data_IF_219634685427
#
_entry.id   IF_219634685427
#
_cell.length_a   1.000
_cell.length_b   1.000
_cell.length_c   1.000
_cell.angle_alpha   90.00
_cell.angle_beta   90.00
_cell.angle_gamma   90.00
#
_symmetry.space_group_name_H-M   'P 1'
#
loop_
_entity.id
_entity.type
_entity.pdbx_description
1 polymer ?
#
# COMPACT_ATOMS: atom_id res chain seq x y z
N UNK A 1 23.54 -13.10 4.69
CA UNK A 1 23.86 -12.20 3.62
C UNK A 1 22.53 -12.55 2.48
N UNK A 2 21.71 -11.56 2.38
CA UNK A 2 20.89 -12.05 0.93
C UNK A 2 21.38 -12.60 -0.04
N UNK A 3 20.97 -13.51 -0.56
CA UNK A 3 21.54 -14.45 -1.90
C UNK A 3 21.22 -13.50 -3.41
N UNK A 4 21.54 -12.55 -3.78
CA UNK A 4 21.36 -12.06 -4.91
C UNK A 4 21.62 -12.25 -6.29
N UNK A 5 21.46 -13.61 -6.36
CA UNK A 5 21.73 -14.48 -7.59
C UNK A 5 20.03 -14.98 -8.13
N UNK A 6 19.10 -14.83 -6.97
CA UNK A 6 18.13 -15.39 -7.21
C UNK A 6 16.89 -14.28 -7.18
N UNK A 7 16.01 -13.85 -8.00
CA UNK A 7 15.06 -13.12 -8.17
C UNK A 7 13.42 -14.10 -8.37
N UNK A 8 13.24 -15.26 -7.77
CA UNK A 8 12.30 -15.68 -7.93
C UNK A 8 11.48 -16.13 -6.35
N UNK A 9 12.38 -15.32 -5.97
CA UNK A 9 11.68 -15.40 -4.16
C UNK A 9 10.97 -14.25 -3.80
N UNK A 10 10.56 -13.88 -2.40
CA UNK A 10 10.34 -12.78 -1.80
C UNK A 10 11.23 -12.43 -0.94
N UNK A 11 12.71 -12.23 -0.42
CA UNK A 11 13.64 -11.65 0.41
C UNK A 11 12.81 -11.07 2.12
N UNK A 12 13.49 -12.13 3.04
CA UNK A 12 13.14 -11.65 4.32
C UNK A 12 14.22 -10.54 5.03
N UNK A 13 13.79 -9.48 5.69
CA UNK A 13 14.38 -8.80 5.96
C UNK A 13 14.36 -8.32 8.01
N UNK A 14 15.79 -8.51 8.85
CA UNK A 14 15.35 -8.49 9.64
C UNK A 14 15.69 -7.08 10.68
N UNK A 15 14.53 -6.22 10.66
CA UNK A 15 14.57 -5.15 11.06
C UNK A 15 15.87 -4.78 12.28
N UNK A 16 15.51 -5.68 13.27
CA UNK A 16 16.33 -5.45 14.66
C UNK A 16 17.81 -4.88 14.02
N UNK A 17 18.47 -5.69 12.81
CA UNK A 17 19.92 -5.77 12.44
C UNK A 17 20.00 -4.56 12.19
N UNK A 18 19.08 -3.35 10.94
CA UNK A 18 18.95 -2.23 11.51
C UNK A 18 19.29 -0.96 12.66
N UNK A 19 18.09 -1.08 13.23
CA UNK A 19 17.99 -0.61 14.17
C UNK A 19 19.17 -0.34 15.26
N UNK A 20 19.40 -1.71 15.87
CA UNK A 20 20.43 -2.02 17.05
C UNK A 20 21.77 -2.33 16.46
N UNK A 21 21.81 -2.33 14.56
CA UNK A 21 23.35 -2.65 14.20
C UNK A 21 24.52 -1.74 14.07
N UNK A 22 25.76 -1.82 13.86
CA UNK A 22 26.87 -0.84 13.94
C UNK A 22 26.43 -0.58 12.27
N UNK A 23 27.18 0.60 11.92
CA UNK A 23 27.61 1.27 10.74
C UNK A 23 27.48 0.02 9.21
N UNK A 24 28.47 -1.03 9.96
CA UNK A 24 28.66 -1.54 8.54
C UNK A 24 27.47 -2.86 8.21
N UNK A 25 26.54 -3.12 9.46
CA UNK A 25 25.17 -3.76 9.26
C UNK A 25 24.29 -2.75 8.60
N UNK A 26 24.21 -1.83 9.37
CA UNK A 26 22.94 -0.89 8.25
C UNK A 26 23.69 -0.49 6.92
N UNK A 27 24.80 -0.48 6.47
CA UNK A 27 25.31 -0.05 4.93
C UNK A 27 24.51 -1.29 4.27
N UNK A 28 25.17 -3.02 4.89
CA UNK A 28 24.69 -4.07 4.30
C UNK A 28 23.33 -4.06 3.98
N UNK A 29 22.38 -3.70 4.96
CA UNK A 29 20.77 -3.58 5.04
C UNK A 29 20.44 -2.71 4.05
N UNK A 30 20.74 -1.53 3.68
CA UNK A 30 20.68 -0.36 2.96
C UNK A 30 21.33 -0.98 1.26
N UNK A 31 21.98 -2.31 1.17
CA UNK A 31 22.44 -2.35 -0.12
C UNK A 31 21.67 -3.53 -0.32
N UNK A 32 21.43 -4.53 0.73
CA UNK A 32 20.40 -5.46 0.02
C UNK A 32 18.65 -4.92 0.08
N UNK A 33 18.65 -3.76 0.34
CA UNK A 33 16.94 -3.07 0.25
C UNK A 33 17.29 -2.27 -0.96
N UNK A 34 18.42 -1.89 -1.87
CA UNK A 34 18.63 -1.67 -2.45
C UNK A 34 18.35 -2.38 -3.92
N UNK A 35 18.95 -3.74 -3.67
CA UNK A 35 19.25 -5.10 -4.80
C UNK A 35 17.62 -4.81 -4.83
N UNK A 36 16.91 -5.05 -3.75
CA UNK A 36 15.85 -6.07 -3.35
C UNK A 36 14.31 -4.49 -4.17
N UNK A 37 14.11 -4.01 -4.32
CA UNK A 37 13.89 -2.57 -4.93
C UNK A 37 14.19 -1.97 -6.34
N UNK A 38 15.28 -2.73 -6.54
CA UNK A 38 16.22 -3.06 -7.88
C UNK A 38 15.60 -4.18 -9.13
N UNK A 39 15.15 -5.28 -8.04
CA UNK A 39 15.09 -5.95 -8.89
C UNK A 39 13.82 -6.90 -8.79
N UNK A 40 12.83 -6.85 -7.28
CA UNK A 40 11.58 -7.37 -7.13
C UNK A 40 10.81 -6.22 -6.15
N UNK A 41 11.41 -5.44 -5.92
CA UNK A 41 9.92 -4.83 -5.40
C UNK A 41 9.19 -4.85 -4.43
N UNK A 42 9.51 -6.01 -3.40
CA UNK A 42 8.78 -6.97 -2.56
C UNK A 42 9.63 -7.03 -1.51
N UNK A 43 9.63 -7.42 -0.47
CA UNK A 43 10.43 -8.12 0.77
C UNK A 43 9.10 -8.24 1.75
N UNK A 44 9.84 -9.57 2.64
CA UNK A 44 9.09 -9.50 3.95
C UNK A 44 10.21 -8.93 5.09
N UNK A 45 9.56 -7.90 5.89
CA UNK A 45 10.27 -7.34 7.19
C UNK A 45 9.61 -8.22 8.44
N UNK A 46 10.66 -8.46 9.41
CA UNK A 46 10.30 -8.86 10.56
C UNK A 46 10.84 -8.27 11.80
N UNK A 47 10.56 -8.48 12.80
CA UNK A 47 11.32 -7.53 13.48
C UNK A 47 11.25 -6.18 13.87
N UNK A 48 9.92 -5.59 13.30
CA UNK A 48 10.11 -3.99 12.96
C UNK A 48 9.10 -3.53 14.21
N UNK A 49 8.87 -3.90 15.16
CA UNK A 49 8.81 -3.23 16.51
C UNK A 49 7.14 -2.96 16.29
N UNK A 50 6.05 -2.98 15.44
CA UNK A 50 4.61 -3.28 15.79
C UNK A 50 3.78 -4.88 16.40
N UNK A 51 3.40 -4.22 17.39
CA UNK A 51 2.96 -5.35 18.19
C UNK A 51 2.03 -6.49 17.69
N UNK A 52 2.28 -7.71 17.58
CA UNK A 52 1.59 -8.70 17.16
C UNK A 52 -0.10 -8.87 17.46
N UNK A 53 -0.12 -8.51 18.74
CA UNK A 53 -1.30 -8.42 19.66
C UNK A 53 -2.16 -7.32 19.08
N UNK A 54 -1.40 -6.34 18.49
CA UNK A 54 -2.46 -5.45 18.39
C UNK A 54 -2.93 -5.27 16.53
N UNK A 55 -1.58 -5.79 16.19
CA UNK A 55 -2.28 -6.35 14.07
C UNK A 55 -3.51 -7.39 14.64
N UNK A 56 -3.23 -8.43 14.77
CA UNK A 56 -4.21 -9.38 15.87
C UNK A 56 -5.25 -8.46 16.09
N UNK A 57 -5.32 -7.91 16.86
CA UNK A 57 -6.52 -7.07 17.50
C UNK A 57 -7.41 -6.60 16.27
N UNK A 58 -6.59 -5.58 15.53
CA UNK A 58 -6.68 -4.80 13.77
C UNK A 58 -7.60 -5.56 12.88
N UNK A 59 -7.03 -7.00 12.71
CA UNK A 59 -7.53 -7.46 11.34
C UNK A 59 -9.15 -8.24 12.38
N UNK A 60 -9.22 -8.42 13.49
CA UNK A 60 -10.43 -8.99 14.01
C UNK A 60 -11.64 -7.97 13.98
N UNK A 61 -11.40 -6.52 14.31
CA UNK A 61 -12.21 -5.39 13.85
C UNK A 61 -12.32 -5.44 12.79
N UNK A 62 -11.40 -5.68 11.30
CA UNK A 62 -11.74 -6.03 9.91
C UNK A 62 -12.90 -6.85 9.57
N UNK A 63 -12.61 -8.03 10.49
CA UNK A 63 -13.67 -9.06 10.41
C UNK A 63 -15.10 -8.80 10.86
N UNK A 64 -14.99 -8.50 11.85
CA UNK A 64 -16.48 -7.61 12.39
C UNK A 64 -17.14 -6.69 11.64
N UNK A 65 -16.36 -5.68 11.10
CA UNK A 65 -17.02 -4.98 10.17
C UNK A 65 -17.66 -5.18 8.99
N UNK A 66 -16.91 -6.66 8.12
CA UNK A 66 -17.21 -7.15 6.68
C UNK A 66 -18.05 -8.03 7.43
N UNK A 67 -18.46 -8.52 8.43
CA UNK A 67 -19.63 -9.38 9.15
C UNK A 67 -20.74 -8.56 9.23
N UNK A 68 -20.89 -7.56 9.38
CA UNK A 68 -21.96 -6.29 9.69
C UNK A 68 -23.13 -6.57 8.42
N UNK A 69 -24.40 -6.31 8.62
CA UNK A 69 -25.55 -6.60 7.77
C UNK A 69 -24.90 -5.55 6.59
N UNK A 70 -25.22 -6.01 5.44
CA UNK A 70 -25.02 -4.94 3.91
C UNK A 70 -25.52 -3.61 4.20
N UNK A 71 -27.08 -3.28 4.74
CA UNK A 71 -27.52 -1.98 4.77
C UNK A 71 -26.69 -0.94 6.03
N UNK A 72 -25.63 -2.00 6.91
CA UNK A 72 -24.91 -0.67 7.92
C UNK A 72 -23.89 -0.69 7.27
N UNK A 73 -23.23 -1.09 6.14
CA UNK A 73 -21.73 -1.18 5.49
C UNK A 73 -22.20 -0.16 4.62
N UNK A 74 -23.52 -0.27 3.56
CA UNK A 74 -23.42 1.34 2.85
C UNK A 74 -23.87 2.06 3.35
N UNK A 75 -23.98 2.09 4.87
CA UNK A 75 -24.32 3.82 5.35
C UNK A 75 -22.93 4.19 5.64
N UNK A 76 -22.12 3.38 5.34
CA UNK A 76 -20.29 4.11 5.59
C UNK A 76 -19.92 4.17 3.79
N UNK A 77 -20.55 3.93 2.87
CA UNK A 77 -20.53 3.72 2.04
C UNK A 77 -19.47 5.26 1.20
N UNK A 78 -18.19 4.25 0.20
CA UNK A 78 -17.18 6.07 -0.37
C UNK A 78 -18.11 6.89 -0.88
N UNK A 79 -17.72 8.21 -0.80
CA UNK A 79 -17.98 9.08 -1.30
C UNK A 79 -16.85 10.28 -1.97
N UNK A 80 -17.26 11.05 -2.67
CA UNK A 80 -16.17 11.90 -2.73
C UNK A 80 -14.74 12.45 -2.01
N UNK A 81 -15.12 11.77 -0.78
CA UNK A 81 -13.53 12.07 -0.11
C UNK A 81 -12.64 11.10 -0.26
N UNK A 82 -13.23 9.48 -0.69
CA UNK A 82 -12.90 8.35 -1.48
C UNK A 82 -12.26 7.78 0.36
N UNK A 83 -12.89 7.88 1.19
CA UNK A 83 -13.25 7.48 2.39
C UNK A 83 -14.51 6.72 2.64
N UNK A 84 -14.26 5.46 3.20
CA UNK A 84 -15.46 4.64 3.62
C UNK A 84 -15.74 3.15 2.80
N UNK A 85 -16.65 2.51 2.95
CA UNK A 85 -17.04 1.07 2.02
C UNK A 85 -17.01 0.94 1.08
N UNK A 86 -16.26 0.64 -0.12
CA UNK A 86 -16.24 0.16 -1.29
C UNK A 86 -17.10 -1.19 -1.11
N UNK A 87 -17.97 -1.63 -2.29
CA UNK A 87 -18.94 -2.96 -2.03
C UNK A 87 -17.99 -3.80 -3.01
N UNK A 88 -18.13 -5.05 -2.80
CA UNK A 88 -17.58 -6.35 -3.68
C UNK A 88 -18.29 -6.33 -4.83
N UNK A 89 -17.16 -6.68 -5.90
CA UNK A 89 -17.19 -6.03 -7.67
C UNK A 89 -17.81 -4.90 -8.21
N UNK A 90 -16.78 -3.70 -7.15
CA UNK A 90 -16.85 -2.55 -7.71
C UNK A 90 -15.83 -1.77 -8.50
N UNK A 91 -14.46 -2.79 -8.85
CA UNK A 91 -13.25 -2.18 -9.45
C UNK A 91 -13.19 -3.37 -10.62
N UNK A 92 -12.73 -2.90 -11.45
CA UNK A 92 -11.85 -3.58 -12.49
C UNK A 92 -10.45 -2.49 -12.60
N UNK A 93 -9.36 -3.39 -12.53
CA UNK A 93 -8.27 -2.55 -12.66
C UNK A 93 -7.88 -2.32 -14.06
N UNK A 94 -8.14 -1.53 -15.17
CA UNK A 94 -7.81 -1.24 -16.49
C UNK A 94 -6.55 -0.17 -16.34
N UNK A 95 -5.53 0.33 -15.38
CA UNK A 95 -4.37 1.27 -15.98
C UNK A 95 -3.37 -0.07 -15.83
N UNK A 96 -3.30 -1.22 -15.69
CA UNK A 96 -2.38 -2.00 -15.58
C UNK A 96 -2.41 -2.83 -16.72
N UNK A 97 -1.26 -2.55 -17.60
CA UNK A 97 -1.12 -3.22 -19.13
C UNK A 97 -0.46 -5.01 -18.73
N UNK A 98 -0.50 -5.65 -17.51
CA UNK A 98 0.02 -6.72 -16.87
C UNK A 98 -1.12 -7.91 -17.47
N UNK A 99 -2.39 -7.16 -17.20
CA UNK A 99 -2.84 -8.62 -18.00
C UNK A 99 -4.57 -7.42 -18.28
N UNK A 100 -5.16 -7.95 -19.51
CA UNK A 100 -6.63 -7.83 -19.65
C UNK A 100 -7.48 -8.13 -18.86
N UNK A 101 -7.36 -7.40 -17.69
CA UNK A 101 -8.73 -6.90 -16.38
C UNK A 101 -9.98 -7.43 -17.31
N UNK A 102 -11.34 -7.67 -17.79
CA UNK A 102 -12.30 -7.98 -17.85
C UNK A 102 -13.58 -8.04 -16.69
N UNK A 103 -13.16 -8.57 -15.83
CA UNK A 103 -14.12 -8.77 -14.67
C UNK A 103 -13.89 -8.18 -13.44
N UNK A 104 -14.80 -8.04 -12.79
CA UNK A 104 -15.03 -7.55 -11.66
C UNK A 104 -14.25 -8.38 -10.46
N UNK A 105 -13.74 -7.62 -9.53
CA UNK A 105 -13.06 -8.14 -8.88
C UNK A 105 -13.74 -8.96 -7.29
N UNK A 106 -13.07 -9.93 -6.74
CA UNK A 106 -13.82 -10.73 -5.52
C UNK A 106 -13.45 -9.93 -4.47
N UNK A 107 -13.26 -8.77 -4.28
CA UNK A 107 -13.27 -8.14 -2.80
C UNK A 107 -14.15 -6.95 -2.58
N UNK A 108 -14.29 -6.94 -1.08
CA UNK A 108 -15.10 -5.64 -0.84
C UNK A 108 -13.90 -5.27 0.27
N UNK A 109 -14.00 -3.52 0.48
CA UNK A 109 -13.19 -3.03 1.05
C UNK A 109 -13.18 -1.83 1.74
N UNK A 110 -13.09 -2.09 3.03
CA UNK A 110 -13.20 0.16 3.46
C UNK A 110 -11.62 0.77 4.19
N UNK A 111 -12.39 1.62 3.06
CA UNK A 111 -10.76 2.92 3.29
C UNK A 111 -10.89 3.68 4.43
N UNK A 112 -9.96 4.00 5.13
CA UNK A 112 -9.80 4.87 6.01
C UNK A 112 -8.18 5.52 5.74
N UNK A 113 -8.40 6.87 5.79
CA UNK A 113 -7.68 8.10 5.63
C UNK A 113 -7.30 8.48 6.87
N UNK A 114 -6.05 9.14 6.73
CA UNK A 114 -5.45 9.80 7.66
C UNK A 114 -6.08 10.83 8.44
N UNK A 115 -6.79 10.85 9.71
CA UNK A 115 -7.73 12.00 10.59
C UNK A 115 -6.53 13.00 10.75
N UNK A 116 -7.41 14.21 10.56
CA UNK A 116 -6.83 14.86 10.32
C UNK A 116 -8.18 16.48 11.23
N UNK A 117 -7.36 17.65 11.99
CA UNK A 117 -8.45 18.22 12.67
C UNK A 117 -9.06 19.14 11.03
N UNK A 118 -11.00 19.61 11.36
CA UNK A 118 -11.46 19.92 10.76
C UNK A 118 -11.02 21.44 9.73
N UNK A 119 -9.74 22.04 10.91
CA UNK A 119 -9.20 23.17 10.26
C UNK A 119 -7.91 23.10 9.54
N UNK A 120 -8.43 21.77 9.17
CA UNK A 120 -6.40 21.85 8.23
C UNK A 120 -6.89 22.09 6.91
N UNK A 121 -5.75 23.42 6.63
CA UNK A 121 -5.91 23.58 4.81
C UNK A 121 -6.95 22.81 4.05
N UNK A 122 -5.83 21.58 4.06
CA UNK A 122 -6.52 20.40 2.70
C UNK A 122 -8.11 19.81 3.05
N UNK A 123 -8.91 20.04 4.22
CA UNK A 123 -9.98 20.11 4.65
C UNK A 123 -10.31 21.20 3.69
N UNK A 124 -10.28 21.91 4.41
CA UNK A 124 -10.87 23.67 4.06
C UNK A 124 -10.93 23.68 2.77
N UNK A 125 -9.98 23.17 1.96
CA UNK A 125 -9.68 23.09 0.16
C UNK A 125 -10.67 22.09 -0.70
N UNK A 126 -10.81 21.45 0.21
CA UNK A 126 -11.81 20.12 -0.46
C UNK A 126 -11.45 19.12 -1.19
N UNK A 127 -9.58 19.17 -0.65
CA UNK A 127 -9.01 17.93 -1.14
C UNK A 127 -9.61 16.91 -1.14
N UNK A 128 -9.00 15.94 -1.57
CA UNK A 128 -9.48 13.90 -1.44
C UNK A 128 -8.41 13.31 -0.73
N UNK A 129 -8.89 12.77 -0.05
CA UNK A 129 -8.18 11.90 1.22
C UNK A 129 -7.51 12.43 2.39
N UNK A 130 -8.75 13.89 2.41
CA UNK A 130 -7.96 14.52 3.98
C UNK A 130 -8.91 14.60 5.19
N UNK A 131 -9.75 13.41 4.86
CA UNK A 131 -11.01 13.41 6.18
C UNK A 131 -12.70 14.11 5.70
N UNK A 132 -13.26 14.46 6.57
CA UNK A 132 -12.82 13.30 7.82
C UNK A 132 -13.71 11.56 7.37
N UNK A 133 -13.42 11.13 8.26
CA UNK A 133 -13.37 9.47 8.16
C UNK A 133 -14.70 9.10 8.35
N UNK A 134 -15.68 8.26 7.87
CA UNK A 134 -17.00 7.62 8.17
C UNK A 134 -16.96 6.42 8.93
N UNK A 135 -17.07 6.39 10.89
CA UNK A 135 -16.56 5.37 11.50
C UNK A 135 -17.77 4.62 11.59
N UNK A 136 -18.08 3.05 12.32
CA UNK A 136 -19.52 2.56 12.32
C UNK A 136 -19.80 2.78 13.25
N UNK A 137 -21.44 2.56 13.57
CA UNK A 137 -22.12 2.76 15.03
C UNK A 137 -21.57 2.10 15.97
N UNK A 138 -20.81 2.75 16.53
CA UNK A 138 -19.82 2.55 18.09
C UNK A 138 -20.70 1.86 18.82
N UNK A 139 -22.31 1.40 19.13
CA UNK A 139 -22.87 0.42 19.68
C UNK A 139 -22.97 -0.72 18.30
N UNK A 140 -22.65 -1.02 17.24
CA UNK A 140 -22.12 -2.15 16.57
C UNK A 140 -21.05 -2.79 17.35
N UNK A 141 -19.98 -1.38 16.48
CA UNK A 141 -19.20 -1.89 17.14
C UNK A 141 -17.88 -1.22 17.28
N UNK A 142 -18.05 -0.92 19.38
CA UNK A 142 -17.76 -0.17 20.01
C UNK A 142 -16.05 -0.05 20.35
N UNK A 143 -15.34 -0.63 19.64
CA UNK A 143 -13.59 -0.93 20.11
C UNK A 143 -13.21 -0.47 18.36
N UNK A 144 -14.26 -0.66 17.60
CA UNK A 144 -13.45 -0.59 16.16
C UNK A 144 -12.73 0.31 15.66
N UNK A 145 -13.35 2.39 15.92
CA UNK A 145 -12.32 3.13 16.18
C UNK A 145 -10.82 3.61 16.62
N UNK A 146 -11.22 2.85 17.89
CA UNK A 146 -10.03 3.18 18.81
C UNK A 146 -8.70 2.02 18.90
N UNK A 147 -9.20 0.94 18.12
CA UNK A 147 -8.21 -0.24 18.35
C UNK A 147 -7.68 0.06 16.32
N UNK A 148 -8.35 0.34 15.45
CA UNK A 148 -7.83 1.15 14.13
C UNK A 148 -6.80 2.12 14.26
N UNK A 149 -7.64 2.93 14.21
CA UNK A 149 -6.61 4.11 15.07
C UNK A 149 -5.15 3.98 15.72
N UNK A 150 -5.06 3.03 16.58
CA UNK A 150 -4.17 2.38 17.57
C UNK A 150 -2.90 1.56 16.67
N UNK A 151 -3.55 1.06 15.60
CA UNK A 151 -2.79 -0.01 14.82
C UNK A 151 -2.25 1.14 13.62
N UNK A 152 -3.37 2.02 13.03
CA UNK A 152 -2.55 2.75 12.21
C UNK A 152 -1.35 3.77 12.62
N UNK A 153 -1.59 4.19 13.68
CA UNK A 153 -0.48 5.23 14.31
C UNK A 153 1.00 4.11 14.34
N UNK A 154 0.53 2.93 14.78
CA UNK A 154 2.04 1.89 14.64
C UNK A 154 2.51 2.16 13.25
N UNK A 155 1.74 2.02 12.42
CA UNK A 155 1.95 1.85 10.80
C UNK A 155 2.50 2.94 10.96
N UNK A 156 2.20 3.70 11.09
CA UNK A 156 2.75 5.16 10.47
C UNK A 156 3.83 5.67 10.63
N UNK A 157 4.62 5.39 12.43
CA UNK A 157 5.67 4.96 12.97
C UNK A 157 6.64 4.57 12.82
N UNK A 158 5.98 3.54 12.12
CA UNK A 158 7.09 2.16 11.18
C UNK A 158 7.44 2.84 9.36
N UNK A 159 6.46 3.55 9.14
CA UNK A 159 6.60 3.88 7.77
C UNK A 159 7.87 5.70 7.41
N UNK A 160 7.49 6.03 8.80
CA UNK A 160 8.36 6.29 9.25
C UNK A 160 10.09 6.30 9.56
N UNK A 161 10.30 5.26 10.48
CA UNK A 161 11.17 4.86 10.56
C UNK A 161 12.20 3.77 9.45
N UNK A 162 11.26 3.92 8.14
CA UNK A 162 11.73 3.20 7.05
C UNK A 162 12.21 4.34 5.97
N UNK A 163 12.08 5.57 5.98
CA UNK A 163 12.32 7.24 5.64
C UNK A 163 13.79 6.81 5.48
N UNK A 164 14.68 6.75 6.13
CA UNK A 164 16.34 6.76 6.28
C UNK A 164 16.84 5.80 5.44
N UNK A 165 16.15 4.29 5.78
CA UNK A 165 16.74 3.33 5.07
C UNK A 165 16.54 3.62 3.78
N UNK A 166 15.36 3.88 3.13
CA UNK A 166 15.32 4.31 1.76
C UNK A 166 16.09 5.30 1.26
N UNK A 167 16.41 6.47 2.17
CA UNK A 167 17.66 7.19 1.87
C UNK A 167 18.53 6.34 1.36
N UNK A 168 19.19 6.13 2.22
CA UNK A 168 20.68 5.22 2.15
C UNK A 168 20.59 4.20 1.16
N UNK A 169 19.78 3.85 1.24
CA UNK A 169 19.49 2.76 -0.02
C UNK A 169 19.58 3.22 -1.73
N UNK A 170 19.59 4.62 -1.80
CA UNK A 170 19.21 5.31 -2.94
C UNK A 170 20.82 6.31 -2.95
N UNK A 171 21.45 6.40 -1.72
CA UNK A 171 22.51 6.65 -1.73
C UNK A 171 22.32 8.11 -1.50
N UNK A 172 21.52 8.77 -0.70
CA UNK A 172 21.06 10.14 0.00
C UNK A 172 21.40 9.88 1.51
N UNK A 173 21.01 10.56 1.92
CA UNK A 173 21.35 11.62 3.46
C UNK A 173 20.27 10.52 4.23
N UNK A 174 20.49 10.15 5.19
CA UNK A 174 19.42 9.09 6.32
C UNK A 174 17.95 10.52 6.07
N UNK A 175 18.03 11.76 6.42
CA UNK A 175 17.46 12.89 6.75
C UNK A 175 16.71 13.26 5.43
N UNK A 176 17.08 12.75 3.86
CA UNK A 176 16.15 13.29 2.66
C UNK A 176 15.28 13.59 2.36
N UNK A 177 14.70 12.48 3.05
CA UNK A 177 12.91 11.98 2.97
C UNK A 177 12.16 13.12 3.96
N UNK A 178 12.83 13.56 5.21
CA UNK A 178 11.52 13.92 6.28
C UNK A 178 11.02 15.66 5.70
N UNK A 179 11.81 16.07 4.99
CA UNK A 179 10.95 17.57 4.47
C UNK A 179 9.62 17.01 3.58
N UNK A 180 9.53 16.04 3.19
CA UNK A 180 8.52 15.72 2.65
C UNK A 180 7.64 14.77 2.71
N UNK A 181 7.60 14.34 4.33
CA UNK A 181 6.89 13.60 5.05
C UNK A 181 6.33 14.41 6.71
N UNK A 182 6.19 15.69 6.52
CA UNK A 182 5.75 16.42 7.62
C UNK A 182 4.36 16.52 7.85
N UNK A 183 2.98 15.55 6.51
CA UNK A 183 1.80 15.98 6.92
C UNK A 183 1.51 14.67 5.49
N UNK A 184 2.22 13.12 5.98
CA UNK A 184 2.14 12.20 4.92
C UNK A 184 0.64 11.97 5.01
N UNK A 185 0.50 11.17 3.37
CA UNK A 185 -0.65 10.94 3.24
C UNK A 185 -0.68 9.28 3.36
N UNK A 186 -1.59 9.17 4.38
CA UNK A 186 -1.72 7.55 4.07
C UNK A 186 -3.47 7.28 4.29
N UNK A 187 -3.79 6.34 3.72
CA UNK A 187 -4.98 5.53 3.60
C UNK A 187 -4.75 4.18 3.71
N UNK A 188 -5.36 3.34 4.13
CA UNK A 188 -6.29 2.18 4.26
C UNK A 188 -6.89 0.98 3.23
N UNK A 189 -6.47 0.47 2.39
CA UNK A 189 -7.56 -0.49 2.04
C UNK A 189 -7.72 -1.95 3.31
N UNK A 190 -8.65 -1.68 4.25
CA UNK A 190 -9.39 -2.92 4.88
C UNK A 190 -10.10 -4.24 4.05
N UNK A 191 -9.83 -4.73 4.10
CA UNK A 191 -10.28 -5.68 2.81
C UNK A 191 -10.73 -7.40 3.41
N UNK A 192 -11.92 -7.56 2.59
CA UNK A 192 -12.32 -9.02 2.52
C UNK A 192 -12.75 -9.55 1.43
N UNK A 193 -11.86 -10.82 0.99
CA UNK A 193 -11.94 -11.60 0.06
C UNK A 193 -12.58 -13.13 0.44
N UNK A 194 -13.79 -13.05 -0.31
CA UNK A 194 -14.81 -14.25 0.23
C UNK A 194 -14.05 -15.47 -0.05
N UNK A 195 -14.48 -16.90 0.44
CA UNK A 195 -13.83 -18.13 0.29
C UNK A 195 -15.26 -18.51 -0.98
N UNK A 196 -14.64 -17.81 -2.06
CA UNK A 196 -15.10 -18.45 -3.62
C UNK A 196 -14.61 -18.83 -4.75
N UNK A 197 -15.04 -20.02 -5.61
CA UNK A 197 -14.64 -19.97 -7.17
C UNK A 197 -14.82 -18.58 -7.64
N UNK A 198 -13.37 -18.00 -8.43
CA UNK A 198 -13.43 -17.47 -9.15
C UNK A 198 -13.15 -18.26 -10.48
N UNK A 199 -13.95 -17.74 -11.44
CA UNK A 199 -14.31 -17.88 -12.90
C UNK A 199 -12.46 -17.74 -13.56
N UNK A 200 -12.74 -18.39 -14.95
CA UNK A 200 -11.13 -17.89 -15.48
C UNK A 200 -11.17 -15.92 -15.43
N UNK A 201 -9.67 -15.59 -15.73
CA UNK A 201 -9.34 -14.18 -15.47
C UNK A 201 -10.10 -13.43 -14.53
N UNK A 202 -10.50 -14.07 -13.28
CA UNK A 202 -11.74 -13.47 -12.10
C UNK A 202 -10.49 -13.57 -10.87
N UNK A 203 -10.40 -12.56 -10.40
CA UNK A 203 -9.14 -12.37 -9.19
C UNK A 203 -9.93 -11.92 -7.81
N UNK A 204 -9.19 -12.33 -6.60
CA UNK A 204 -9.50 -11.59 -5.40
C UNK A 204 -9.25 -9.80 -5.65
N UNK A 205 -8.16 -9.68 -6.84
CA UNK A 205 -7.82 -8.33 -6.78
C UNK A 205 -6.49 -8.81 -8.06
N UNK A 206 -7.13 -8.10 -9.31
CA UNK A 206 -6.61 -8.62 -10.42
C UNK A 206 -5.22 -7.74 -10.27
N UNK A 207 -4.13 -8.31 -11.52
CA UNK A 207 -2.93 -8.02 -11.42
C UNK A 207 -3.07 -6.28 -11.54
N UNK A 208 -2.04 -5.55 -10.73
CA UNK A 208 -1.57 -4.06 -10.66
C UNK A 208 -0.65 -3.99 -9.84
N UNK A 209 -0.14 -2.93 -10.27
CA UNK A 209 1.05 -1.86 -9.41
C UNK A 209 0.34 -1.46 -8.08
N UNK A 210 0.60 -0.85 -7.45
CA UNK A 210 0.16 0.26 -5.80
C UNK A 210 0.92 1.56 -6.45
N UNK A 211 -0.07 2.42 -6.51
CA UNK A 211 0.24 4.14 -6.40
C UNK A 211 1.32 4.48 -5.98
N UNK A 212 1.77 4.35 -4.39
CA UNK A 212 2.24 5.02 -3.80
C UNK A 212 3.45 4.83 -3.44
N UNK A 213 4.21 5.83 -2.79
CA UNK A 213 5.75 5.23 -2.25
C UNK A 213 5.95 4.13 -1.84
N UNK A 214 5.42 3.65 -0.51
CA UNK A 214 5.15 2.12 -0.29
C UNK A 214 4.02 2.04 0.14
N UNK A 215 3.84 0.41 0.08
CA UNK A 215 2.89 -0.16 0.99
C UNK A 215 3.54 -0.99 1.94
N UNK A 216 2.67 -1.28 3.32
CA UNK A 216 2.71 -1.83 4.51
C UNK A 216 1.82 -2.93 4.82
N UNK A 217 2.14 -4.25 4.82
CA UNK A 217 0.50 -5.20 4.51
C UNK A 217 1.11 -6.36 5.53
N UNK A 218 0.81 -6.17 6.82
CA UNK A 218 0.69 -8.02 7.50
C UNK A 218 0.17 -8.91 6.89
N UNK A 219 1.06 -9.47 6.92
CA UNK A 219 1.41 -10.91 6.25
C UNK A 219 0.25 -11.50 6.76
N UNK A 220 -1.18 -12.37 5.83
CA UNK A 220 -2.37 -13.14 6.39
C UNK A 220 -1.83 -14.46 6.22
N UNK A 221 -2.27 -15.05 7.07
CA UNK A 221 -2.05 -16.85 7.05
C UNK A 221 -2.88 -17.37 6.21
N UNK A 222 -3.64 -16.70 5.36
CA UNK A 222 -4.34 -16.84 4.30
C UNK A 222 -3.71 -17.03 3.09
N UNK A 223 -3.31 -17.45 2.24
CA UNK A 223 -2.48 -17.02 1.43
C UNK A 223 -3.99 -16.73 -0.16
N UNK A 224 -2.71 -16.17 -0.73
CA UNK A 224 -3.78 -15.49 -2.14
C UNK A 224 -2.83 -14.74 -3.13
N UNK A 225 -1.75 -13.58 -2.14
CA UNK A 225 -0.72 -12.99 -2.88
C UNK A 225 0.11 -13.54 -3.82
N UNK A 226 -0.06 -13.37 -4.91
CA UNK A 226 0.72 -13.59 -5.90
C UNK A 226 1.86 -11.63 -6.75
N UNK A 227 3.48 -12.12 -6.64
CA UNK A 227 3.74 -10.78 -6.88
C UNK A 227 5.05 -11.18 -8.46
N UNK A 228 4.58 -10.46 -9.43
CA UNK A 228 5.00 -10.81 -11.06
C UNK A 228 6.82 -10.93 -10.55
N UNK A 229 7.53 -11.68 -11.14
CA UNK A 229 8.82 -11.62 -11.57
C UNK A 229 9.20 -10.39 -13.09
N UNK A 230 10.40 -9.87 -13.04
CA UNK A 230 10.67 -9.54 -13.92
C UNK A 230 10.71 -10.07 -14.93
N UNK A 231 11.05 -11.26 -15.31
CA UNK A 231 10.94 -12.30 -16.10
C UNK A 231 9.27 -12.56 -16.47
N UNK A 232 8.29 -12.27 -16.09
CA UNK A 232 7.11 -12.58 -16.06
C UNK A 232 6.57 -13.40 -15.11
N UNK A 233 6.81 -14.28 -14.60
CA UNK A 233 6.53 -15.57 -13.93
C UNK A 233 6.13 -15.15 -12.25
N UNK A 234 5.15 -15.80 -11.35
CA UNK A 234 4.27 -15.34 -10.66
C UNK A 234 4.86 -16.08 -9.24
N UNK A 235 5.30 -15.52 -8.22
CA UNK A 235 6.00 -16.11 -6.82
C UNK A 235 4.79 -15.62 -6.26
N UNK A 236 4.35 -17.07 -5.40
CA UNK A 236 3.27 -17.04 -4.21
C UNK A 236 3.85 -16.15 -3.02
N UNK A 237 3.47 -16.03 -2.12
CA UNK A 237 3.72 -14.98 -1.53
C UNK A 237 2.89 -16.13 -0.30
N UNK A 238 4.39 -16.18 0.62
CA UNK A 238 4.22 -16.85 1.44
C UNK A 238 3.70 -16.39 3.16
N UNK A 239 2.79 -17.52 3.98
CA UNK A 239 3.44 -17.05 5.30
C UNK A 239 4.15 -16.49 6.20
N UNK A 240 4.60 -15.77 6.57
CA UNK A 240 5.88 -15.66 7.96
C UNK A 240 5.08 -15.13 9.11
N UNK A 241 5.48 -15.59 10.12
CA UNK A 241 4.93 -14.74 11.52
C UNK A 241 5.17 -13.85 11.80
N UNK A 242 4.53 -12.69 12.04
CA UNK A 242 4.51 -11.44 12.63
C UNK A 242 5.59 -10.65 11.77
N UNK A 243 5.06 -11.04 10.20
CA UNK A 243 5.99 -9.83 9.06
C UNK A 243 5.09 -9.28 8.52
N UNK A 244 5.56 -8.01 7.94
CA UNK A 244 4.85 -6.93 7.05
C UNK A 244 5.55 -7.61 5.55
N UNK A 245 5.03 -7.52 4.77
CA UNK A 245 5.29 -7.37 3.59
C UNK A 245 5.48 -6.11 3.17
N UNK A 246 6.36 -5.51 1.89
CA UNK A 246 6.46 -4.20 2.31
C UNK A 246 6.81 -4.21 0.19
N UNK A 247 6.52 -3.16 -0.01
CA UNK A 247 6.67 -3.10 -2.15
C UNK A 247 6.53 -1.79 -2.03
N UNK A 248 6.97 -1.14 -2.85
CA UNK A 248 7.23 0.27 -3.62
C UNK A 248 6.21 0.17 -4.32
N UNK A 249 5.64 1.41 -4.94
CA UNK A 249 4.16 2.20 -5.29
C UNK A 249 5.54 2.64 -6.66
N UNK A 250 4.02 3.39 -7.84
CA UNK A 250 4.57 3.69 -8.92
C UNK A 250 5.08 5.26 -8.45
N UNK A 251 4.42 5.79 -7.51
CA UNK A 251 4.91 7.23 -7.49
C UNK A 251 6.58 6.93 -7.22
N UNK A 252 6.93 6.28 -6.34
CA UNK A 252 8.54 5.95 -5.53
C UNK A 252 9.36 5.59 -7.40
N UNK A 253 8.88 4.42 -7.63
CA UNK A 253 9.11 4.79 -9.14
C UNK A 253 9.02 5.70 -10.42
N UNK A 254 8.53 6.67 -10.17
CA UNK A 254 8.77 7.82 -10.89
C UNK A 254 9.69 8.84 -10.39
N UNK A 255 9.42 8.99 -9.27
CA UNK A 255 10.60 9.54 -7.57
C UNK A 255 12.25 9.39 -8.25
N UNK A 256 12.22 7.92 -8.10
CA UNK A 256 13.45 7.45 -8.53
C UNK A 256 13.90 7.07 -10.27
N UNK A 257 13.37 7.88 -10.99
CA UNK A 257 13.28 7.36 -12.48
C UNK A 257 13.23 6.43 -13.28
N UNK A 258 12.62 5.35 -12.49
CA UNK A 258 12.34 3.95 -13.06
C UNK A 258 13.58 2.90 -12.31
N UNK A 259 14.42 3.55 -11.07
CA UNK A 259 15.30 3.05 -10.74
C UNK A 259 15.08 1.88 -9.56
N UNK A 260 13.95 2.39 -9.03
CA UNK A 260 12.79 1.64 -8.04
C UNK A 260 12.16 0.81 -8.89
N UNK A 261 11.25 -0.68 -8.87
CA UNK A 261 10.44 -1.02 -9.22
C UNK A 261 8.83 -0.98 -8.92
N UNK A 262 7.96 -0.64 -9.11
CA UNK A 262 6.38 -0.54 -9.14
C UNK A 262 6.17 -2.24 -9.19
N UNK A 263 6.58 -3.12 -8.72
CA UNK A 263 6.38 -4.55 -8.99
C UNK A 263 5.19 -5.21 -8.94
N UNK A 264 4.11 -5.55 -10.48
CA UNK A 264 3.26 -5.81 -10.36
C UNK A 264 2.23 -6.96 -9.18
N UNK A 265 1.22 -7.41 -8.87
CA UNK A 265 0.71 -8.45 -8.08
C UNK A 265 -0.44 -8.26 -8.34
N UNK A 266 -1.24 -9.55 -7.66
CA UNK A 266 -2.77 -9.44 -7.63
C UNK A 266 -3.19 -11.18 -6.38
N UNK A 267 -3.99 -11.03 -6.39
CA UNK A 267 -4.77 -12.23 -5.11
C UNK A 267 -5.73 -13.14 -6.30
N UNK A 268 -5.57 -14.24 -5.99
CA UNK A 268 -6.05 -15.15 -6.37
C UNK A 268 -7.34 -15.46 -5.40
N UNK A 269 -8.61 -15.73 -5.92
CA UNK A 269 -9.50 -15.76 -5.13
C UNK A 269 -9.15 -17.34 -3.76
N UNK A 270 -9.05 -16.64 -2.74
CA UNK A 270 -9.03 -17.71 -1.72
C UNK A 270 -9.96 -18.66 -0.98
N UNK A 271 -9.28 -19.58 -1.16
CA UNK A 271 -10.21 -21.31 -0.50
C UNK A 271 -11.05 -20.79 0.99
N UNK A 272 -10.47 -19.76 1.65
CA UNK A 272 -10.99 -19.52 3.16
C UNK A 272 -11.41 -17.91 3.34
N UNK A 273 -11.88 -17.46 4.15
CA UNK A 273 -12.25 -16.27 4.43
C UNK A 273 -10.68 -15.25 4.34
N UNK A 274 -10.54 -14.60 3.92
CA UNK A 274 -9.39 -13.98 4.11
C UNK A 274 -9.24 -12.26 4.50
N UNK A 275 -9.05 -11.98 5.14
CA UNK A 275 -8.77 -10.43 5.73
C UNK A 275 -7.55 -9.82 5.82
N UNK A 276 -7.37 -8.81 5.39
CA UNK A 276 -6.07 -8.15 5.25
C UNK A 276 -6.46 -6.07 5.45
N UNK A 277 -4.77 -5.61 6.22
CA UNK A 277 -4.96 -4.02 5.72
C UNK A 277 -4.04 -3.84 5.32
N UNK A 278 -4.30 -3.31 4.10
CA UNK A 278 -2.81 -2.44 3.12
C UNK A 278 -2.69 -1.58 3.73
N UNK A 279 -1.68 -0.96 4.18
CA UNK A 279 -1.39 0.85 4.32
C UNK A 279 -0.53 0.99 3.54
N UNK A 280 -1.02 2.34 2.58
CA UNK A 280 -0.02 2.96 1.67
C UNK A 280 0.39 4.40 2.33
N UNK A 281 1.47 4.22 2.72
CA UNK A 281 2.80 4.94 3.02
C UNK A 281 3.34 6.02 2.17
N UNK A 282 2.46 7.74 1.81
CA UNK A 282 2.92 8.34 0.79
C UNK A 282 3.63 9.99 1.55
N UNK A 283 4.51 10.87 0.45
CA UNK A 283 4.42 11.89 0.96
C UNK A 283 3.44 12.92 0.93
N UNK A 284 3.75 14.03 1.26
CA UNK A 284 2.48 15.26 1.40
C UNK A 284 1.76 15.23 -0.27
N UNK A 285 1.09 15.97 -0.03
CA UNK A 285 0.01 16.13 -1.49
C UNK A 285 0.76 16.71 -2.59
N UNK A 286 1.13 17.85 -1.80
CA UNK A 286 2.35 18.43 -3.56
C UNK A 286 3.84 18.01 -3.80
N UNK A 287 3.93 16.94 -2.73
CA UNK A 287 5.55 16.51 -3.92
C UNK A 287 5.52 16.44 -4.85
N UNK A 288 6.19 16.55 -5.49
CA UNK A 288 6.46 16.50 -7.16
C UNK A 288 7.27 15.43 -7.15
N UNK A 289 7.24 14.38 -8.31
CA UNK A 289 7.79 13.16 -9.18
C UNK A 289 9.05 13.29 -9.49
N UNK A 290 9.40 14.92 -9.80
CA UNK A 290 11.05 14.50 -10.29
C UNK A 290 11.91 14.54 -9.83
N UNK A 291 12.89 13.43 -10.31
CA UNK A 291 14.09 12.28 -10.26
C UNK A 291 14.67 13.07 -8.94
N UNK A 292 14.71 12.02 -8.46
CA UNK A 292 15.56 12.04 -6.94
C UNK A 292 17.06 12.25 -6.88
N UNK A 293 17.92 12.94 -6.64
CA UNK A 293 19.64 13.37 -6.87
C UNK A 293 20.07 11.96 -7.15
N UNK A 294 20.73 11.64 -8.17
CA UNK A 294 21.50 10.42 -8.87
C UNK A 294 20.23 9.45 -9.49
N UNK A 295 19.34 9.63 -9.62
CA UNK A 295 18.52 8.86 -10.82
C UNK A 295 18.10 9.01 -11.91
N UNK A 296 18.48 10.40 -12.46
CA UNK A 296 18.99 10.85 -13.54
C UNK A 296 20.42 11.19 -13.90
N UNK A 297 20.42 11.16 -15.46
CA UNK A 297 21.83 11.02 -15.88
C UNK A 297 21.98 11.05 -17.17
N UNK A 298 22.67 11.54 -18.20
CA UNK A 298 22.70 11.19 -19.54
C UNK A 298 22.46 9.71 -20.50
N UNK A 299 22.53 8.97 -19.57
CA UNK A 299 22.24 7.45 -19.73
C UNK A 299 21.18 7.03 -19.43
N UNK A 300 20.77 7.47 -18.23
CA UNK A 300 18.83 7.54 -17.84
C UNK A 300 18.46 9.08 -17.73
N UNK A 301 17.68 9.47 -18.58
CA UNK A 301 17.41 10.33 -19.21
C UNK A 301 15.63 10.30 -18.07
N UNK A 302 15.15 11.34 -17.91
CA UNK A 302 13.75 11.43 -17.77
C UNK A 302 13.00 10.53 -18.33
N UNK A 303 12.38 9.67 -17.59
CA UNK A 303 11.20 8.89 -18.25
C UNK A 303 9.65 8.78 -18.25
N UNK A 304 9.17 9.72 -17.31
CA UNK A 304 7.90 9.86 -16.61
C UNK A 304 7.85 11.53 -16.74
N UNK A 305 6.49 11.94 -17.03
CA UNK A 305 6.26 13.19 -16.81
C UNK A 305 6.05 13.31 -15.15
N UNK A 306 6.42 14.33 -14.72
CA UNK A 306 6.53 15.26 -13.04
C UNK A 306 5.22 15.42 -13.06
N UNK A 307 4.69 14.44 -12.10
CA UNK A 307 3.29 15.24 -11.34
C UNK A 307 3.31 15.84 -9.85
N UNK A 308 2.50 16.64 -9.13
CA UNK A 308 2.25 16.29 -7.81
C UNK A 308 1.59 14.45 -7.08
N UNK A 309 2.35 14.49 -5.91
CA UNK A 309 1.51 13.26 -5.34
C UNK A 309 -0.01 13.27 -5.43
N UNK A 310 -0.45 14.15 -5.43
CA UNK A 310 -1.84 14.42 -4.68
C UNK A 310 -2.69 14.12 -6.67
N UNK A 311 -2.03 14.63 -7.72
CA UNK A 311 -2.60 14.66 -9.47
C UNK A 311 -2.07 12.87 -9.27
N UNK A 312 -1.04 12.53 -9.11
CA UNK A 312 -0.94 10.95 -9.10
C UNK A 312 -2.10 10.23 -9.35
N UNK A 313 -2.42 10.51 -7.60
CA UNK A 313 -2.90 9.59 -6.71
C UNK A 313 -4.20 9.94 -7.53
N UNK A 314 -5.09 11.01 -7.68
CA UNK A 314 -6.43 11.00 -8.00
C UNK A 314 -6.42 10.59 -9.46
N UNK A 315 -5.42 10.87 -10.58
CA UNK A 315 -5.49 10.05 -11.47
C UNK A 315 -5.31 8.79 -11.82
N UNK A 316 -4.54 7.95 -10.91
CA UNK A 316 -4.83 6.47 -10.62
C UNK A 316 -5.83 5.91 -10.06
N UNK A 317 -6.91 6.59 -9.92
CA UNK A 317 -7.92 6.43 -8.91
C UNK A 317 -9.27 6.40 -10.16
N UNK A 318 -8.97 7.50 -10.43
CA UNK A 318 -10.69 7.93 -11.29
C UNK A 318 -10.25 7.19 -12.80
N UNK A 319 -9.25 6.80 -13.32
CA UNK A 319 -9.42 5.73 -14.22
C UNK A 319 -9.72 4.17 -13.82
N UNK A 320 -9.76 3.48 -12.37
CA UNK A 320 -9.52 2.31 -11.98
C UNK A 320 -11.12 2.40 -11.05
N UNK A 321 -11.61 3.08 -10.64
CA UNK A 321 -13.05 3.32 -9.24
C UNK A 321 -14.11 4.07 -10.54
N UNK A 322 -15.07 3.47 -10.61
CA UNK A 322 -16.33 4.15 -11.20
C UNK A 322 -16.12 4.99 -9.80
N UNK A 323 -17.32 6.09 -10.15
CA UNK A 323 -18.13 7.13 -9.73
C UNK A 323 -18.59 6.49 -7.81
N UNK A 324 -19.10 5.46 -8.06
CA UNK A 324 -19.59 4.66 -7.18
C UNK A 324 -18.75 4.43 -5.96
N UNK A 325 -17.62 4.57 -7.02
CA UNK A 325 -16.58 3.48 -5.87
C UNK A 325 -15.29 4.53 -5.27
N UNK A 326 -15.86 5.54 -5.71
CA UNK A 326 -14.83 7.01 -5.25
C UNK A 326 -13.97 7.38 -5.97
N UNK A 327 -14.17 6.98 -7.62
CA UNK A 327 -13.48 7.89 -8.48
C UNK A 327 -13.98 9.23 -8.95
N UNK A 328 -13.70 9.31 -10.01
CA UNK A 328 -14.44 10.99 -10.57
C UNK A 328 -14.35 10.47 -12.02
N UNK A 329 -15.45 11.21 -13.20
CA UNK A 329 -15.46 10.71 -14.26
C UNK A 329 -14.23 11.59 -14.92
N UNK A 330 -13.40 10.85 -15.68
CA UNK A 330 -12.94 11.81 -15.94
C UNK A 330 -13.10 12.51 -17.65
N UNK A 331 -12.81 13.75 -17.55
CA UNK A 331 -13.57 14.79 -18.66
C UNK A 331 -12.98 14.60 -19.73
N UNK A 332 -13.64 13.84 -20.86
CA UNK A 332 -13.29 13.62 -22.20
C UNK A 332 -12.77 14.72 -23.10
#
# INVERSE_FOLDING_TARGET
MLDKTRVDYIPVLDFAKYVNGNSSEKEVFASDLKWIQEKIGFYYLVNHGVDEVLISAAIKQIEKLHSLPIEEKLKLKVDENAAGYVPIKSTIYVTSDVAKNDKYDLNENYRIIRDRKSDHPSILAGRRYTGPNKWPNSKLLPSFKKTMLEFFSAMETLGYSLLPLYASALGLRADYFDKYFTDPMWFTRNVHYPAVKGEENQYGIAPHSDHGFITLLPVSKVSGLEVKTQEGSWITGEYIPNAICVNSGDFMKKWTNGRFIATPHRVLPPKQERYISAFFFNPNWDVMSAPLPGCQNEQNPLKYEITSFYDHLCNYIDRNYSISSGGKALNS
#
